data_IF_908096675046
#
_entry.id   IF_908096675046
#
_cell.length_a   1.000
_cell.length_b   1.000
_cell.length_c   1.000
_cell.angle_alpha   90.00
_cell.angle_beta   90.00
_cell.angle_gamma   90.00
#
_symmetry.space_group_name_H-M   'P 1'
#
loop_
_entity.id
_entity.type
_entity.pdbx_description
1 polymer ?
#
# COMPACT_ATOMS: atom_id res chain seq x y z
N UNK A 1 0.09 -22.70 25.13
CA UNK A 1 0.01 -21.53 24.53
C UNK A 1 1.62 -21.31 24.38
N UNK A 2 1.76 -20.90 23.14
CA UNK A 2 2.67 -20.20 22.48
C UNK A 2 3.10 -18.97 23.19
N UNK A 3 4.41 -19.49 23.87
CA UNK A 3 5.19 -17.99 24.65
C UNK A 3 6.01 -17.57 23.51
N UNK A 4 5.95 -16.79 22.60
CA UNK A 4 6.29 -15.38 21.42
C UNK A 4 7.16 -14.94 22.35
N UNK A 5 8.74 -14.97 22.08
CA UNK A 5 9.85 -14.19 22.54
C UNK A 5 9.59 -12.74 22.67
N UNK A 6 10.40 -11.83 23.43
CA UNK A 6 9.47 -10.07 23.33
C UNK A 6 10.63 -9.98 21.78
N UNK A 7 11.96 -10.52 21.94
CA UNK A 7 12.46 -10.54 20.22
C UNK A 7 11.80 -10.99 19.49
N UNK A 8 10.92 -11.81 19.30
CA UNK A 8 10.12 -12.23 18.50
C UNK A 8 8.82 -11.66 17.71
N UNK A 9 8.30 -10.91 19.03
CA UNK A 9 6.91 -9.79 18.85
C UNK A 9 7.80 -8.59 18.37
N UNK A 10 9.12 -7.63 18.91
CA UNK A 10 9.57 -6.91 18.26
C UNK A 10 10.15 -6.80 16.70
N UNK A 11 10.51 -8.02 16.29
CA UNK A 11 10.68 -8.68 15.08
C UNK A 11 9.33 -8.47 14.21
N UNK A 12 8.18 -8.97 14.76
CA UNK A 12 6.91 -9.40 14.07
C UNK A 12 6.52 -7.65 13.74
N UNK A 13 6.57 -6.64 15.11
CA UNK A 13 6.37 -5.35 15.31
C UNK A 13 7.53 -4.47 13.67
N UNK A 14 7.85 -4.77 13.82
CA UNK A 14 9.08 -4.13 12.80
C UNK A 14 8.74 -4.23 11.20
N UNK A 15 8.38 -6.10 11.32
CA UNK A 15 8.48 -6.52 9.74
C UNK A 15 7.43 -5.63 9.40
N UNK A 16 5.67 -5.57 10.20
CA UNK A 16 4.65 -5.13 10.16
C UNK A 16 4.67 -3.81 9.60
N UNK A 17 5.61 -3.09 10.47
CA UNK A 17 5.67 -1.80 10.32
C UNK A 17 6.58 -1.28 8.78
N UNK A 18 7.12 -1.95 8.12
CA UNK A 18 8.36 -2.10 7.33
C UNK A 18 7.24 -2.37 5.77
N UNK A 19 6.57 -3.39 6.21
CA UNK A 19 5.27 -3.59 5.21
C UNK A 19 4.71 -2.68 4.57
N UNK A 20 3.87 -1.71 5.92
CA UNK A 20 3.42 -0.62 5.73
C UNK A 20 3.83 0.43 5.20
N UNK A 21 5.59 0.38 5.38
CA UNK A 21 6.10 1.36 4.41
C UNK A 21 5.97 1.14 3.25
N UNK A 22 6.43 -0.15 2.33
CA UNK A 22 6.71 -0.59 1.39
C UNK A 22 5.18 -0.12 0.57
N UNK A 23 3.73 -0.67 1.01
CA UNK A 23 2.71 -0.38 1.11
C UNK A 23 2.53 0.95 0.36
N UNK A 24 2.93 2.06 1.62
CA UNK A 24 2.39 3.22 1.49
C UNK A 24 3.34 4.15 0.22
N UNK A 25 5.20 3.57 -0.13
CA UNK A 25 5.01 4.17 -1.12
C UNK A 25 5.32 3.36 -2.36
N UNK A 26 4.49 2.04 -2.56
CA UNK A 26 3.58 1.93 -4.03
C UNK A 26 2.05 2.59 -4.21
N UNK A 27 1.49 2.60 -3.25
CA UNK A 27 0.67 3.88 -3.40
C UNK A 27 0.68 5.24 -4.12
N UNK A 28 2.27 5.95 -3.40
CA UNK A 28 2.38 6.95 -3.88
C UNK A 28 3.00 7.00 -5.28
N UNK A 29 3.77 5.95 -5.81
CA UNK A 29 4.00 5.80 -6.84
C UNK A 29 3.36 5.87 -7.89
N UNK A 30 2.62 4.74 -7.84
CA UNK A 30 0.81 4.60 -8.28
C UNK A 30 0.09 6.20 -8.57
N UNK A 31 0.27 6.80 -7.36
CA UNK A 31 -1.14 8.13 -7.61
C UNK A 31 0.11 8.95 -8.49
N UNK A 32 1.30 9.63 -8.31
CA UNK A 32 2.31 10.00 -9.33
C UNK A 32 2.10 9.43 -10.82
N UNK A 33 2.31 8.08 -10.96
CA UNK A 33 1.67 7.55 -12.65
C UNK A 33 0.30 8.03 -12.76
N UNK A 34 -0.23 7.68 -12.60
CA UNK A 34 -1.51 8.43 -12.98
C UNK A 34 -1.72 9.89 -13.29
N UNK A 35 -1.21 10.85 -12.59
CA UNK A 35 -0.69 11.94 -12.35
C UNK A 35 -0.14 12.15 -14.00
N UNK A 36 1.31 11.93 -14.19
CA UNK A 36 1.40 11.78 -15.32
C UNK A 36 1.02 11.79 -16.31
N UNK A 37 -0.02 10.74 -16.24
CA UNK A 37 -1.11 10.30 -17.31
C UNK A 37 -2.00 11.10 -17.98
N UNK A 38 -2.45 12.42 -16.97
CA UNK A 38 -2.88 13.26 -17.09
C UNK A 38 -4.02 12.86 -16.49
N UNK A 39 -4.03 11.76 -15.97
CA UNK A 39 -5.36 11.69 -14.87
C UNK A 39 -5.51 12.39 -13.22
N UNK A 40 -6.85 13.42 -13.38
CA UNK A 40 -6.76 14.56 -12.26
C UNK A 40 -7.29 13.56 -11.33
N UNK A 41 -6.16 12.88 -9.96
CA UNK A 41 -6.92 11.93 -9.10
C UNK A 41 -7.83 12.70 -8.29
N UNK A 42 -7.98 13.91 -8.10
CA UNK A 42 -9.10 15.07 -7.41
C UNK A 42 -10.38 14.84 -7.89
N UNK A 43 -10.62 14.86 -9.41
CA UNK A 43 -11.77 14.72 -10.00
C UNK A 43 -12.61 13.18 -9.65
N UNK A 44 -14.16 13.59 -9.53
CA UNK A 44 -14.62 12.29 -9.23
C UNK A 44 -14.42 11.12 -10.25
N UNK A 45 -13.75 10.68 -11.55
CA UNK A 45 -13.29 9.89 -12.35
C UNK A 45 -12.10 9.74 -11.46
N UNK A 46 -11.23 10.69 -11.70
CA UNK A 46 -10.07 10.24 -11.08
C UNK A 46 -9.73 9.17 -9.96
N UNK A 47 -10.64 9.54 -9.32
CA UNK A 47 -10.75 9.26 -7.41
C UNK A 47 -11.19 7.29 -7.83
N UNK A 48 -12.05 7.02 -8.88
CA UNK A 48 -12.56 6.00 -9.22
C UNK A 48 -11.31 5.32 -9.70
N UNK A 49 -10.37 5.39 -10.67
CA UNK A 49 -9.26 5.30 -11.68
C UNK A 49 -8.23 5.18 -10.20
N UNK A 50 -7.82 6.14 -9.51
CA UNK A 50 -7.00 5.43 -8.81
C UNK A 50 -7.86 4.20 -7.33
N UNK A 51 -8.97 3.85 -6.91
CA UNK A 51 -9.08 3.11 -6.44
C UNK A 51 -9.56 1.74 -6.84
N UNK A 52 -9.83 1.81 -8.75
CA UNK A 52 -9.51 0.77 -9.31
C UNK A 52 -7.90 0.01 -8.97
N UNK A 53 -7.20 0.98 -9.53
CA UNK A 53 -5.53 0.69 -9.39
C UNK A 53 -5.37 -0.03 -8.25
N UNK A 54 -5.43 0.74 -7.17
CA UNK A 54 -5.17 0.34 -5.86
C UNK A 54 -5.91 -0.77 -5.69
N UNK A 55 -7.05 -1.34 -6.08
CA UNK A 55 -7.73 -3.28 -5.82
C UNK A 55 -6.81 -3.63 -6.83
N UNK A 56 -6.65 -3.20 -8.11
CA UNK A 56 -5.70 -4.61 -8.11
C UNK A 56 -3.98 -4.42 -8.09
N UNK A 57 -3.49 -3.28 -7.66
CA UNK A 57 -2.58 -3.83 -6.45
C UNK A 57 -2.62 -4.56 -5.69
N UNK A 58 -3.38 -4.39 -4.84
CA UNK A 58 -3.93 -5.24 -3.76
C UNK A 58 -4.11 -6.86 -3.77
N UNK A 59 -4.58 -7.36 -5.10
CA UNK A 59 -4.91 -8.35 -5.58
C UNK A 59 -3.53 -9.26 -6.48
N UNK A 60 -2.27 -8.41 -5.81
CA UNK A 60 -1.08 -9.23 -5.95
C UNK A 60 -0.26 -9.43 -4.90
N UNK A 61 -1.12 -9.31 -3.57
CA UNK A 61 0.22 -9.51 -2.20
C UNK A 61 -1.36 -10.79 -1.75
N UNK A 62 -2.22 -10.85 -2.29
CA UNK A 62 -3.00 -11.84 -1.80
C UNK A 62 -2.54 -13.68 -2.25
#
# INVERSE_FOLDING_TARGET
MSNISEEEKAHQIRTSFEVDSIYLQALEQLREELIKQGIDIDSGEGRKTFIRAVRKLNERFI
#
